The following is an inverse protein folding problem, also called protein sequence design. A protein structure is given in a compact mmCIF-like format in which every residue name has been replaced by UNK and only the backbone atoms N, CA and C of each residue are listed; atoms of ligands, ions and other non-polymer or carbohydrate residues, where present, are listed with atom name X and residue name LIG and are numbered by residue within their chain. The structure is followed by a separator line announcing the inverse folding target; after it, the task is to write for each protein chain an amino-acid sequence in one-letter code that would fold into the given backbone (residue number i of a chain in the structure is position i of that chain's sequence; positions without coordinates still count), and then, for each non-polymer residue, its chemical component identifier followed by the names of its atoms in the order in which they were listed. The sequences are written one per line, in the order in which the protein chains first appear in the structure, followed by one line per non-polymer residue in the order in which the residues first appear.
data_IF_435288665498
#
_entry.id   IF_435288665498
#
_cell.length_a   1.000
_cell.length_b   1.000
_cell.length_c   1.000
_cell.angle_alpha   90.00
_cell.angle_beta   90.00
_cell.angle_gamma   90.00
#
_symmetry.space_group_name_H-M   'P 1'
#
loop_
_entity.id
_entity.type
_entity.pdbx_description
1 polymer ?
#
# COMPACT_ATOMS: atom_id res chain seq x y z
N UNK A 1 -26.68 15.76 -18.09
CA UNK A 1 -25.66 16.03 -18.52
C UNK A 1 -24.53 14.63 -18.47
N UNK A 2 -23.75 14.11 -19.46
CA UNK A 2 -23.00 12.67 -19.50
C UNK A 2 -22.19 12.92 -18.64
N UNK A 3 -22.35 11.78 -17.28
CA UNK A 3 -21.47 11.17 -16.73
C UNK A 3 -20.63 10.42 -17.03
N UNK A 4 -19.06 11.16 -17.71
CA UNK A 4 -18.13 10.53 -18.20
C UNK A 4 -16.73 9.38 -16.85
N UNK A 5 -17.13 8.32 -17.26
CA UNK A 5 -16.74 7.01 -16.48
C UNK A 5 -14.88 7.63 -17.16
N UNK A 6 -14.09 8.09 -16.24
CA UNK A 6 -12.61 8.08 -16.27
C UNK A 6 -12.04 6.91 -15.66
N UNK A 7 -11.79 5.87 -16.76
CA UNK A 7 -11.20 4.47 -15.89
C UNK A 7 -10.20 5.07 -15.40
N UNK A 8 -9.94 5.20 -14.58
CA UNK A 8 -9.29 5.31 -13.31
C UNK A 8 -7.72 4.10 -13.17
N UNK A 9 -7.12 4.40 -13.97
CA UNK A 9 -5.76 3.48 -14.52
C UNK A 9 -5.36 3.78 -12.58
N UNK A 10 -5.19 2.56 -11.88
CA UNK A 10 -4.61 2.16 -10.34
C UNK A 10 -3.36 2.95 -10.75
N UNK A 11 -2.76 3.46 -10.27
CA UNK A 11 -1.15 3.67 -9.85
C UNK A 11 -0.67 2.75 -9.55
N UNK A 12 0.32 2.19 -10.48
CA UNK A 12 0.82 1.34 -9.88
C UNK A 12 2.46 1.70 -9.12
N UNK A 13 2.27 1.71 -8.20
CA UNK A 13 3.26 1.92 -7.01
C UNK A 13 4.06 0.80 -6.95
N UNK A 14 5.56 0.63 -6.63
CA UNK A 14 6.73 -0.33 -6.35
C UNK A 14 6.70 -0.57 -5.04
N UNK A 15 7.04 -2.04 -4.74
CA UNK A 15 7.15 -2.76 -3.56
C UNK A 15 7.51 -1.71 -2.63
N UNK A 16 8.83 -1.09 -2.78
CA UNK A 16 9.96 -0.28 -2.18
C UNK A 16 9.23 0.76 -1.69
N UNK A 17 8.55 1.87 -2.63
CA UNK A 17 7.89 2.46 -2.15
C UNK A 17 6.24 1.98 -1.08
N UNK A 18 5.51 1.39 -1.68
CA UNK A 18 4.81 0.68 -0.27
C UNK A 18 5.15 0.67 1.31
N UNK A 19 6.89 0.02 1.03
CA UNK A 19 7.39 -0.35 2.49
C UNK A 19 7.34 0.97 3.15
N UNK A 20 7.97 1.85 2.34
CA UNK A 20 8.62 3.18 3.05
C UNK A 20 7.49 3.83 3.35
N UNK A 21 6.50 4.20 2.42
CA UNK A 21 5.16 4.78 2.90
C UNK A 21 4.77 4.10 4.50
N UNK A 22 4.76 2.60 4.55
CA UNK A 22 4.36 2.07 5.97
C UNK A 22 5.61 2.14 6.86
N UNK A 23 6.62 2.65 7.04
CA UNK A 23 8.02 2.43 7.38
C UNK A 23 7.34 4.08 8.00
N UNK A 24 7.36 4.76 7.26
CA UNK A 24 7.19 6.10 7.55
C UNK A 24 6.11 6.55 8.62
N UNK A 25 5.10 5.60 8.32
CA UNK A 25 3.81 5.00 9.76
C UNK A 25 3.96 5.20 10.77
N UNK A 26 4.92 3.72 10.63
CA UNK A 26 5.14 2.58 11.94
C UNK A 26 6.70 3.07 12.67
N UNK A 27 7.60 3.68 11.54
CA UNK A 27 8.92 4.32 12.38
C UNK A 27 9.05 5.53 12.83
N UNK A 28 8.48 6.11 11.79
CA UNK A 28 8.60 7.98 12.83
C UNK A 28 7.32 8.33 13.13
N UNK A 29 6.61 7.82 13.67
CA UNK A 29 5.39 8.16 14.08
C UNK A 29 3.80 8.60 13.75
N UNK A 30 4.29 9.12 12.12
CA UNK A 30 3.42 9.97 11.46
C UNK A 30 1.97 8.96 10.77
N UNK A 31 1.12 10.29 11.59
CA UNK A 31 -0.24 9.62 11.09
C UNK A 31 -0.88 9.40 9.47
N UNK A 32 -1.60 8.52 9.72
CA UNK A 32 -1.98 8.08 8.06
C UNK A 32 -2.18 9.17 7.27
N UNK A 33 -2.90 10.24 7.84
CA UNK A 33 -2.98 11.65 7.05
C UNK A 33 -1.64 11.95 6.42
N UNK A 34 -0.95 12.22 7.70
CA UNK A 34 0.18 13.31 6.82
C UNK A 34 0.97 12.92 6.28
N UNK A 35 1.47 11.36 6.56
CA UNK A 35 1.90 10.33 5.40
C UNK A 35 1.02 10.41 4.37
N UNK A 36 -0.02 10.05 4.28
CA UNK A 36 -0.84 10.30 2.99
C UNK A 36 -0.93 11.69 1.73
N UNK A 37 -0.78 12.63 2.86
CA UNK A 37 -0.77 14.06 2.48
C UNK A 37 0.66 14.10 1.44
N UNK A 38 2.16 14.12 2.27
CA UNK A 38 3.17 14.17 2.38
C UNK A 38 3.66 13.38 0.82
N UNK A 39 3.20 12.22 1.06
CA UNK A 39 3.40 11.12 -0.19
C UNK A 39 2.55 11.16 -1.46
N UNK A 40 1.35 12.00 -1.57
CA UNK A 40 0.26 13.03 -2.24
C UNK A 40 -0.51 11.38 -2.45
N UNK A 41 -0.50 10.49 -1.85
CA UNK A 41 -1.70 9.40 -1.79
C UNK A 41 -2.79 9.62 -1.53
N UNK A 42 -3.98 8.30 -1.60
CA UNK A 42 -5.06 8.45 -0.72
C UNK A 42 -4.67 7.88 0.39
N UNK A 43 -4.93 8.56 1.61
CA UNK A 43 -5.55 7.98 2.83
C UNK A 43 -5.75 5.92 2.87
N UNK A 44 -6.77 5.89 1.95
CA UNK A 44 -7.52 4.68 1.86
C UNK A 44 -6.08 3.61 1.65
N UNK A 45 -5.52 4.30 0.69
CA UNK A 45 -4.01 3.03 0.26
C UNK A 45 -3.05 3.10 0.95
N UNK A 46 -2.69 4.27 1.29
CA UNK A 46 -1.77 3.96 2.40
C UNK A 46 -2.55 3.35 3.70
N UNK A 47 -3.25 2.78 4.12
CA UNK A 47 -4.09 2.25 4.62
C UNK A 47 -4.49 0.59 4.79
N UNK A 48 -4.23 0.60 3.31
CA UNK A 48 -4.29 -0.63 2.79
C UNK A 48 -2.58 -1.10 2.93
N UNK A 49 -1.58 -0.63 2.51
CA UNK A 49 -0.20 -0.89 2.15
C UNK A 49 0.14 -1.35 4.36
N UNK A 50 -0.24 -0.48 5.18
CA UNK A 50 0.30 -0.39 6.51
C UNK A 50 -0.03 -2.10 7.19
N UNK A 51 -1.67 -1.99 6.84
CA UNK A 51 -2.21 -3.76 7.14
C UNK A 51 -1.56 -4.44 5.85
N UNK A 52 -1.51 -4.61 4.98
CA UNK A 52 -0.67 -5.56 4.02
C UNK A 52 0.86 -5.93 4.74
N UNK A 53 1.58 -4.76 4.83
CA UNK A 53 3.11 -4.83 5.81
C UNK A 53 2.85 -5.33 7.10
N UNK A 54 1.87 -5.41 7.82
CA UNK A 54 1.47 -6.09 9.37
C UNK A 54 1.12 -7.40 8.51
N UNK A 55 0.19 -7.69 8.02
CA UNK A 55 -0.21 -9.23 7.09
C UNK A 55 1.20 -9.76 6.89
N UNK A 56 1.92 -9.29 6.36
CA UNK A 56 3.35 -9.82 5.07
C UNK A 56 4.44 -9.95 6.87
N UNK A 57 4.77 -9.36 7.68
CA UNK A 57 5.25 -9.81 8.93
C UNK A 57 4.28 -11.31 9.19
N UNK A 58 3.07 -11.34 9.16
CA UNK A 58 2.73 -12.69 9.74
C UNK A 58 2.73 -13.65 8.49
N UNK A 59 2.75 -13.46 7.19
CA UNK A 59 2.94 -14.39 6.11
C UNK A 59 4.45 -14.83 6.05
N UNK A 60 5.20 -15.25 7.37
CA UNK A 60 6.45 -15.44 6.89
C UNK A 60 6.13 -17.14 7.31
N UNK A 61 5.55 -17.89 7.45
CA UNK A 61 5.26 -19.36 7.69
C UNK A 61 4.29 -19.89 6.27
N UNK A 62 4.63 -20.98 5.80
CA UNK A 62 4.55 -21.03 4.19
C UNK A 62 4.90 -20.29 2.67
N UNK A 63 5.89 -20.56 2.52
CA UNK A 63 6.46 -20.59 1.15
C UNK A 63 5.66 -21.61 0.17
N UNK A 64 4.59 -21.02 -0.94
CA UNK A 64 4.04 -22.00 -1.93
C UNK A 64 4.43 -21.41 -3.45
N UNK A 65 5.45 -21.42 -3.61
CA UNK A 65 6.19 -21.51 -4.94
C UNK A 65 5.77 -22.58 -5.11
N UNK A 66 4.32 -22.36 -6.16
CA UNK A 66 3.61 -23.32 -7.19
C UNK A 66 3.65 -22.88 -8.14
N UNK A 67 4.80 -23.24 -8.99
CA UNK A 67 4.45 -23.37 -10.36
C UNK A 67 4.44 -24.96 -10.36
N UNK A 68 4.69 -25.82 -9.97
CA UNK A 68 4.42 -27.00 -10.74
C UNK A 68 3.58 -27.44 -12.01
N UNK A 69 3.82 -27.04 -13.01
CA UNK A 69 3.76 -28.35 -13.97
C UNK A 69 4.41 -28.05 -15.07
#
# INVERSE_FOLDING_TARGET
MKTNETKHKRPKYSLEFKQDAAKLVLEKGYSLNQAADHLGISLSTLGRWVRAERKQGNRAIYPVDTTMT
#
